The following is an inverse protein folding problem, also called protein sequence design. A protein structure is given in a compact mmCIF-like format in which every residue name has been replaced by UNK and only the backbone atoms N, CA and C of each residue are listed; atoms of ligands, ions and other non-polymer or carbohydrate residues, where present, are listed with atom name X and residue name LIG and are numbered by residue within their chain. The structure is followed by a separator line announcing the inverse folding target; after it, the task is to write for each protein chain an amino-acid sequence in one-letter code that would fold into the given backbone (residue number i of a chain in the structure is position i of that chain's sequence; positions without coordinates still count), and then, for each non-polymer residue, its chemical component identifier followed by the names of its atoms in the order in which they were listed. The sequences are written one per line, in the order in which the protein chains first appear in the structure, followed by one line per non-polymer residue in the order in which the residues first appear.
data_IF_399582683914
#
_entry.id   IF_399582683914
#
_cell.length_a   1.000
_cell.length_b   1.000
_cell.length_c   1.000
_cell.angle_alpha   90.00
_cell.angle_beta   90.00
_cell.angle_gamma   90.00
#
_symmetry.space_group_name_H-M   'P 1'
#
loop_
_entity.id
_entity.type
_entity.pdbx_description
1 polymer ?
#
# COMPACT_ATOMS: atom_id res chain seq x y z
N UNK A 1 8.17 20.33 10.01
CA UNK A 1 6.72 19.83 10.39
C UNK A 1 7.04 18.40 9.70
N UNK A 2 7.13 17.82 10.27
CA UNK A 2 7.52 15.95 10.30
C UNK A 2 6.17 15.51 9.64
N UNK A 3 5.59 15.07 8.68
CA UNK A 3 4.86 14.29 8.00
C UNK A 3 4.16 12.98 9.25
N UNK A 4 3.33 12.56 10.35
CA UNK A 4 3.31 11.24 10.66
C UNK A 4 2.46 10.35 9.61
N UNK A 5 3.55 9.41 9.33
CA UNK A 5 2.61 8.51 8.13
C UNK A 5 1.73 7.71 8.91
N UNK A 6 0.50 7.85 8.57
CA UNK A 6 -0.85 7.22 9.25
C UNK A 6 -0.86 5.82 9.14
N UNK A 7 -0.47 5.20 7.84
CA UNK A 7 -0.53 3.62 7.34
C UNK A 7 0.39 2.65 8.77
N UNK A 8 0.53 3.13 9.63
CA UNK A 8 1.91 2.78 10.76
C UNK A 8 1.12 2.81 12.46
N UNK A 9 0.53 4.24 12.33
CA UNK A 9 0.09 4.25 13.48
C UNK A 9 -1.66 4.12 14.00
N UNK A 10 -1.40 3.45 15.57
CA UNK A 10 -2.49 3.25 16.30
C UNK A 10 -3.46 4.60 16.90
N UNK A 11 -4.57 4.12 17.39
CA UNK A 11 -5.31 5.02 17.98
C UNK A 11 -4.17 5.99 19.10
N UNK A 12 -4.12 5.29 19.64
CA UNK A 12 -2.98 5.03 20.93
C UNK A 12 -1.89 5.92 20.58
N UNK A 13 -1.30 5.91 19.71
CA UNK A 13 0.44 6.40 19.21
C UNK A 13 -0.12 7.56 18.61
N UNK A 14 -1.16 7.63 17.77
CA UNK A 14 -1.81 9.29 17.24
C UNK A 14 -1.64 10.11 18.46
N UNK A 15 -2.59 9.65 19.98
CA UNK A 15 -3.23 10.13 20.52
C UNK A 15 -1.49 10.97 21.49
N UNK A 16 -0.83 9.94 21.66
CA UNK A 16 0.51 10.24 22.18
C UNK A 16 0.87 11.18 21.65
N UNK A 17 1.10 11.59 20.52
CA UNK A 17 1.73 12.46 19.68
C UNK A 17 1.13 13.66 19.30
N UNK A 18 -0.58 13.61 20.05
CA UNK A 18 -1.22 14.74 20.21
C UNK A 18 -0.97 15.48 21.55
N UNK A 19 -0.66 14.51 22.18
CA UNK A 19 -0.42 14.63 23.74
C UNK A 19 1.02 15.38 23.88
N UNK A 20 2.20 15.26 23.08
CA UNK A 20 3.64 15.56 23.08
C UNK A 20 3.91 16.71 22.54
N UNK A 21 2.63 17.33 21.46
CA UNK A 21 3.07 18.61 20.33
C UNK A 21 2.44 19.38 21.54
N UNK A 22 3.59 21.08 20.80
CA UNK A 22 3.11 22.03 21.50
C UNK A 22 1.87 22.42 21.20
N UNK A 23 1.41 22.26 20.06
CA UNK A 23 0.01 22.59 19.16
C UNK A 23 -0.69 21.73 18.36
N UNK A 24 -1.47 20.74 18.88
CA UNK A 24 -2.09 19.58 17.89
C UNK A 24 -2.53 20.09 16.76
N UNK A 25 -3.21 21.19 16.67
CA UNK A 25 -3.96 22.11 15.51
C UNK A 25 -2.98 22.20 14.18
N UNK A 26 -1.49 22.22 15.07
CA UNK A 26 -0.38 22.08 13.79
C UNK A 26 0.35 20.81 12.90
N UNK A 27 -0.65 20.22 13.67
CA UNK A 27 -0.55 18.22 13.11
C UNK A 27 -0.98 18.47 11.54
N UNK A 28 0.15 18.12 10.78
CA UNK A 28 0.00 17.35 9.41
C UNK A 28 0.38 16.36 9.30
N UNK A 29 -1.14 15.49 9.00
CA UNK A 29 -1.39 14.04 9.02
C UNK A 29 -2.17 13.93 7.75
N UNK A 30 -0.80 12.31 6.75
CA UNK A 30 -1.07 12.10 5.93
C UNK A 30 -0.92 10.47 5.56
N UNK A 31 -1.81 9.84 5.06
CA UNK A 31 -1.39 8.40 4.68
C UNK A 31 -2.75 8.22 3.70
N UNK A 32 -2.45 6.68 3.44
CA UNK A 32 -3.96 5.66 2.33
C UNK A 32 -3.72 4.25 3.67
N UNK A 33 -5.78 4.63 3.66
CA UNK A 33 -6.22 3.46 4.01
C UNK A 33 -6.06 2.24 3.59
N UNK A 34 -5.96 2.14 2.64
CA UNK A 34 -6.15 1.33 1.63
C UNK A 34 -4.38 0.56 1.79
N UNK A 35 -3.57 0.85 1.66
CA UNK A 35 -2.12 0.70 1.95
C UNK A 35 -1.65 0.70 3.50
N UNK A 36 -2.89 0.37 4.60
CA UNK A 36 -2.56 0.01 5.43
C UNK A 36 -1.60 -1.87 5.63
N UNK A 37 -0.47 -1.94 6.37
CA UNK A 37 0.26 -3.19 6.01
C UNK A 37 0.50 -3.84 7.64
N UNK A 38 -0.18 -2.75 8.69
CA UNK A 38 0.18 -3.12 9.78
C UNK A 38 -1.17 -4.11 10.35
N UNK A 39 -0.78 -5.44 10.42
CA UNK A 39 -1.54 -6.62 11.11
C UNK A 39 -2.01 -6.35 12.11
N UNK A 40 -3.22 -6.01 12.64
CA UNK A 40 -4.60 -5.94 13.73
C UNK A 40 -4.67 -4.47 13.66
N UNK A 41 -4.49 -3.44 12.44
CA UNK A 41 -4.59 -2.26 12.88
C UNK A 41 -5.84 -2.12 11.55
N UNK A 42 -6.56 -1.42 12.06
CA UNK A 42 -7.53 -0.80 10.95
C UNK A 42 -7.74 0.70 11.66
N UNK A 43 -7.37 1.57 10.28
CA UNK A 43 -7.49 3.23 10.95
C UNK A 43 -8.16 3.65 9.60
N UNK A 44 -8.92 4.36 10.00
CA UNK A 44 -9.90 5.46 9.37
C UNK A 44 -9.62 6.73 9.36
N UNK A 45 -9.78 7.56 8.54
CA UNK A 45 -9.49 8.97 8.92
C UNK A 45 -10.68 9.76 9.84
N UNK A 46 -12.04 8.97 9.28
CA UNK A 46 -12.84 9.13 10.36
C UNK A 46 -13.00 8.62 11.84
N UNK A 47 -12.11 8.26 12.70
CA UNK A 47 -11.17 7.64 13.56
C UNK A 47 -10.60 8.79 14.39
N UNK A 48 -9.56 9.33 13.33
CA UNK A 48 -9.08 10.94 13.38
C UNK A 48 -10.11 11.79 13.71
N UNK A 49 -11.24 11.95 13.57
CA UNK A 49 -11.83 12.96 13.53
C UNK A 49 -12.13 12.85 15.05
N UNK A 50 -12.78 11.88 15.62
CA UNK A 50 -12.97 11.02 16.70
C UNK A 50 -11.72 11.44 17.41
N UNK A 51 -10.79 11.42 17.56
CA UNK A 51 -9.39 11.48 18.64
C UNK A 51 -9.67 12.82 18.62
N UNK A 52 -9.54 13.85 17.76
CA UNK A 52 -9.36 15.16 17.61
C UNK A 52 -11.08 15.78 18.65
N UNK A 53 -12.00 15.30 18.31
CA UNK A 53 -13.00 15.81 19.19
C UNK A 53 -12.79 14.83 20.78
N UNK A 54 -12.72 13.83 20.82
CA UNK A 54 -12.31 13.75 22.22
C UNK A 54 -11.00 14.51 22.93
N UNK A 55 -9.83 14.88 22.46
CA UNK A 55 -9.13 15.64 22.27
C UNK A 55 -9.36 17.07 23.06
N UNK A 56 -10.26 17.52 21.77
CA UNK A 56 -11.23 18.87 22.41
C UNK A 56 -12.03 19.16 23.04
N UNK A 57 -12.62 17.98 23.94
CA UNK A 57 -13.40 17.61 25.03
C UNK A 57 -12.68 17.39 25.97
N UNK A 58 -11.50 17.32 26.37
CA UNK A 58 -11.16 16.50 27.37
C UNK A 58 -10.87 17.31 28.34
N UNK A 59 -11.86 18.04 29.44
CA UNK A 59 -12.01 19.06 30.25
C UNK A 59 -10.96 18.67 31.59
N UNK A 60 -10.11 19.52 31.77
CA UNK A 60 -9.98 20.22 33.13
C UNK A 60 -8.37 19.27 34.14
N UNK A 61 -7.40 19.68 34.13
CA UNK A 61 -6.87 18.68 35.04
C UNK A 61 -4.45 18.64 35.14
N UNK A 62 -4.83 18.78 33.69
CA UNK A 62 -2.91 19.22 33.27
C UNK A 62 -3.12 20.44 31.97
N UNK A 63 -2.36 21.24 32.84
CA UNK A 63 -2.05 22.93 32.42
C UNK A 63 -1.59 23.36 30.83
N UNK A 64 -2.20 22.34 29.96
CA UNK A 64 -1.79 22.72 28.69
C UNK A 64 -3.40 22.84 28.31
N UNK A 65 -3.33 23.53 28.03
CA UNK A 65 -5.03 24.55 27.20
C UNK A 65 -4.88 24.84 25.90
N UNK A 66 -4.73 23.66 25.20
CA UNK A 66 -5.10 23.85 23.61
C UNK A 66 -6.19 23.57 23.16
N UNK A 67 -7.07 25.16 22.93
CA UNK A 67 -7.85 24.63 21.88
C UNK A 67 -8.00 23.85 20.79
N UNK A 68 -7.90 22.75 20.81
CA UNK A 68 -8.12 21.51 20.10
C UNK A 68 -9.10 21.62 18.88
N UNK A 69 -8.77 22.15 17.41
CA UNK A 69 -9.98 22.02 16.50
C UNK A 69 -10.24 20.53 15.67
N UNK A 70 -11.63 20.22 15.98
CA UNK A 70 -11.73 18.95 15.07
C UNK A 70 -11.34 19.15 13.90
N UNK A 71 -10.91 18.70 13.01
CA UNK A 71 -10.57 18.91 11.94
C UNK A 71 -12.19 18.50 10.44
N UNK A 72 -12.51 19.52 10.22
CA UNK A 72 -13.92 19.05 9.06
C UNK A 72 -13.63 18.87 7.77
N UNK A 73 -12.53 18.80 7.57
CA UNK A 73 -12.23 18.80 6.05
C UNK A 73 -11.09 17.84 5.99
N UNK A 74 -11.04 16.38 5.25
CA UNK A 74 -9.93 15.67 4.79
C UNK A 74 -9.70 16.30 3.23
N UNK A 75 -8.77 16.28 3.35
CA UNK A 75 -7.93 16.72 1.47
C UNK A 75 -7.30 15.33 0.55
N UNK A 76 -8.42 14.89 -0.17
CA UNK A 76 -7.82 14.24 -1.15
C UNK A 76 -6.90 14.10 -2.22
N UNK A 77 -5.81 13.45 -2.41
CA UNK A 77 -5.16 13.35 -3.29
C UNK A 77 -5.12 12.60 -4.28
N UNK A 78 -6.22 12.85 -5.62
CA UNK A 78 -6.90 12.06 -6.14
C UNK A 78 -5.92 11.53 -7.79
N UNK A 79 -4.71 12.51 -8.07
CA UNK A 79 -4.11 12.54 -8.77
C UNK A 79 -3.23 12.04 -8.91
N UNK A 80 -2.93 10.83 -9.60
CA UNK A 80 -1.49 9.96 -9.50
C UNK A 80 -0.75 10.05 -10.82
N UNK A 81 0.18 10.82 -10.52
CA UNK A 81 2.29 11.34 -11.47
C UNK A 81 2.91 10.38 -11.26
N UNK A 82 2.70 8.80 -10.79
CA UNK A 82 4.06 7.58 -10.69
C UNK A 82 3.38 6.98 -11.18
N UNK A 83 1.89 6.02 -11.87
CA UNK A 83 1.68 4.95 -12.09
C UNK A 83 0.37 5.70 -12.84
N UNK A 84 0.60 5.15 -14.02
CA UNK A 84 -0.20 4.72 -15.51
C UNK A 84 -1.69 4.09 -15.17
N UNK A 85 -2.83 5.03 -16.09
CA UNK A 85 -4.26 4.77 -15.65
C UNK A 85 -4.61 2.56 -15.70
N UNK A 86 -3.43 1.92 -16.65
CA UNK A 86 -3.83 0.65 -16.34
C UNK A 86 -3.85 0.19 -14.89
N UNK A 87 -2.59 0.00 -14.40
CA UNK A 87 -2.47 -0.14 -13.01
C UNK A 87 -3.08 0.36 -11.62
N UNK A 88 -3.73 1.76 -11.90
CA UNK A 88 -4.69 2.12 -11.09
C UNK A 88 -5.90 1.82 -11.23
N UNK A 89 -6.03 1.26 -12.07
CA UNK A 89 -7.75 0.90 -12.69
C UNK A 89 -7.90 -0.62 -11.90
N UNK A 90 -6.87 -1.52 -11.81
CA UNK A 90 -6.18 -2.72 -11.09
C UNK A 90 -6.29 -2.09 -9.99
N UNK A 91 -5.68 -1.33 -9.09
CA UNK A 91 -5.70 -1.33 -8.18
C UNK A 91 -7.22 -1.22 -7.11
N UNK A 92 -7.88 -0.07 -8.24
CA UNK A 92 -9.13 0.07 -7.83
C UNK A 92 -10.18 -0.71 -7.81
N UNK A 93 -9.97 -1.65 -8.93
CA UNK A 93 -10.86 -2.73 -8.42
C UNK A 93 -10.84 -3.64 -7.61
N UNK A 94 -9.52 -4.09 -7.17
CA UNK A 94 -9.15 -4.77 -5.81
C UNK A 94 -9.72 -3.86 -4.51
N UNK A 95 -9.85 -2.70 -4.18
CA UNK A 95 -10.18 -2.13 -3.23
C UNK A 95 -11.38 -1.74 -3.30
N UNK A 96 -12.29 -2.04 -4.72
CA UNK A 96 -13.82 -2.13 -4.52
C UNK A 96 -14.13 -3.33 -3.81
N UNK A 97 -13.50 -4.56 -4.78
CA UNK A 97 -13.98 -5.21 -3.47
C UNK A 97 -13.56 -5.76 -2.41
N UNK A 98 -12.26 -5.18 -1.53
CA UNK A 98 -12.60 -4.94 -0.07
C UNK A 98 -13.34 -4.53 0.12
N UNK A 99 -13.97 -3.28 -0.60
CA UNK A 99 -15.16 -2.16 0.56
C UNK A 99 -16.08 -3.27 0.42
N UNK A 100 -16.43 -4.17 -0.62
CA UNK A 100 -17.61 -4.56 -0.79
C UNK A 100 -18.05 -5.97 0.44
N UNK A 101 -16.38 -6.55 0.56
CA UNK A 101 -16.28 -7.88 1.43
C UNK A 101 -16.57 -7.16 3.22
N UNK A 102 -15.91 -6.26 3.00
CA UNK A 102 -15.14 -5.50 4.56
C UNK A 102 -15.69 -4.18 4.60
N UNK A 103 -16.71 -3.67 4.44
CA UNK A 103 -17.20 -2.25 4.41
C UNK A 103 -16.93 -1.29 5.24
N UNK A 104 -17.07 -2.06 6.89
CA UNK A 104 -16.56 -1.79 8.00
C UNK A 104 -15.19 -1.29 7.95
N UNK A 105 -14.05 -1.83 7.13
CA UNK A 105 -12.84 -1.85 7.41
C UNK A 105 -12.11 -0.52 6.74
N UNK A 106 -12.36 -0.14 5.92
CA UNK A 106 -12.06 0.73 4.85
C UNK A 106 -12.42 2.13 4.89
N UNK A 107 -12.13 3.42 4.72
CA UNK A 107 -12.92 4.55 3.92
C UNK A 107 -13.06 4.61 2.47
N UNK A 108 -14.08 5.03 2.05
CA UNK A 108 -14.68 5.05 0.67
C UNK A 108 -14.22 6.44 0.13
N UNK A 109 -13.25 6.56 -0.31
CA UNK A 109 -12.49 7.17 -1.28
C UNK A 109 -12.13 7.38 -2.79
N UNK A 110 -12.38 8.38 -3.19
CA UNK A 110 -12.47 8.31 -4.91
C UNK A 110 -11.21 8.21 -5.08
N UNK A 111 -11.52 7.46 -6.65
CA UNK A 111 -10.26 6.39 -7.21
C UNK A 111 -9.72 7.60 -7.65
N UNK A 112 -8.03 6.84 -7.70
CA UNK A 112 -6.70 7.41 -7.99
C UNK A 112 -7.08 7.65 -9.85
N UNK A 113 -6.48 8.89 -10.27
CA UNK A 113 -6.56 9.03 -11.62
C UNK A 113 -4.85 9.61 -12.10
N UNK A 114 -4.84 8.66 -13.03
CA UNK A 114 -3.66 8.42 -13.56
C UNK A 114 -3.93 9.78 -15.11
N UNK A 115 -2.17 9.78 -15.00
CA UNK A 115 -2.20 11.17 -16.14
C UNK A 115 -1.86 10.14 -17.68
N UNK A 116 -1.83 9.50 -17.55
CA UNK A 116 -1.92 8.42 -19.18
C UNK A 116 -1.93 7.11 -18.75
N UNK A 117 -2.20 6.40 -20.01
CA UNK A 117 -2.58 5.18 -20.60
C UNK A 117 -0.52 4.68 -20.29
N UNK A 118 -0.98 3.34 -20.17
CA UNK A 118 0.42 2.52 -20.22
C UNK A 118 0.04 1.19 -20.32
N UNK A 119 0.85 0.27 -20.42
CA UNK A 119 1.10 -1.16 -20.79
C UNK A 119 0.01 -1.85 -19.65
N UNK A 120 -0.84 -2.76 -20.22
CA UNK A 120 -1.50 -3.66 -19.38
C UNK A 120 -0.77 -4.89 -18.59
N UNK A 121 -1.34 -5.04 -17.42
CA UNK A 121 -0.38 -6.16 -16.63
C UNK A 121 -0.54 -7.23 -17.33
N UNK A 122 1.13 -8.11 -16.97
CA UNK A 122 0.38 -9.48 -17.78
C UNK A 122 0.58 -10.71 -16.90
N UNK A 123 -0.49 -11.65 -17.02
CA UNK A 123 -0.22 -13.11 -16.11
C UNK A 123 0.30 -14.17 -16.93
N UNK A 124 1.61 -15.04 -15.69
CA UNK A 124 2.70 -15.25 -16.88
C UNK A 124 2.57 -16.61 -16.22
N UNK A 125 0.96 -17.51 -16.24
CA UNK A 125 0.48 -19.22 -15.75
C UNK A 125 1.78 -20.13 -16.67
N UNK A 126 2.12 -19.57 -17.54
CA UNK A 126 2.50 -21.13 -17.85
C UNK A 126 4.68 -21.04 -18.14
N UNK A 127 5.42 -19.91 -17.77
CA UNK A 127 6.94 -19.33 -17.20
C UNK A 127 7.55 -20.38 -16.27
N UNK A 128 8.54 -20.72 -17.05
CA UNK A 128 9.33 -21.68 -15.98
C UNK A 128 9.60 -20.32 -15.27
N UNK A 129 10.67 -20.71 -13.86
CA UNK A 129 11.21 -19.89 -13.18
C UNK A 129 12.55 -19.24 -14.34
N UNK A 130 12.96 -20.09 -15.22
CA UNK A 130 14.52 -19.57 -16.28
C UNK A 130 13.79 -18.86 -17.16
N UNK A 131 12.70 -18.60 -17.73
CA UNK A 131 11.53 -17.90 -18.31
C UNK A 131 11.40 -16.70 -17.84
N UNK A 132 10.93 -16.45 -16.56
CA UNK A 132 10.60 -15.21 -16.25
C UNK A 132 12.19 -14.65 -15.93
N UNK A 133 13.38 -15.66 -15.35
CA UNK A 133 14.42 -14.81 -15.15
C UNK A 133 14.96 -13.80 -16.58
N UNK A 134 15.11 -14.82 -17.30
CA UNK A 134 15.24 -14.04 -19.43
C UNK A 134 14.29 -13.11 -19.27
N UNK A 135 12.95 -13.54 -19.36
CA UNK A 135 12.68 -11.87 -19.46
C UNK A 135 12.89 -10.59 -18.61
N UNK A 136 12.85 -11.28 -17.29
CA UNK A 136 13.26 -9.64 -16.39
C UNK A 136 14.51 -9.26 -16.78
N UNK A 137 15.78 -9.95 -17.09
CA UNK A 137 17.20 -9.68 -17.79
C UNK A 137 17.09 -8.88 -19.55
N UNK A 138 16.03 -9.15 -20.16
CA UNK A 138 15.76 -8.95 -21.43
C UNK A 138 15.09 -7.24 -21.87
N UNK A 139 14.30 -7.38 -20.54
CA UNK A 139 13.71 -5.90 -20.15
C UNK A 139 14.62 -5.05 -19.44
N UNK A 140 15.93 -5.11 -19.22
CA UNK A 140 16.41 -4.27 -19.07
C UNK A 140 16.43 -2.67 -19.73
N UNK A 141 15.37 -2.04 -20.08
CA UNK A 141 15.40 -0.86 -20.76
C UNK A 141 16.30 0.03 -20.22
N UNK A 142 17.01 0.71 -20.93
CA UNK A 142 18.12 2.11 -20.64
C UNK A 142 16.89 3.19 -19.47
N UNK A 143 16.60 3.15 -18.38
CA UNK A 143 15.50 3.54 -17.92
C UNK A 143 16.52 4.97 -17.46
N UNK A 144 15.75 5.99 -17.27
CA UNK A 144 15.85 7.48 -16.33
C UNK A 144 16.64 6.78 -15.39
N UNK A 145 16.83 7.86 -14.79
CA UNK A 145 17.19 7.54 -13.30
C UNK A 145 16.09 8.10 -12.31
N UNK A 146 15.90 6.77 -11.39
CA UNK A 146 14.43 7.09 -10.97
C UNK A 146 14.96 7.81 -9.08
N UNK A 147 13.49 8.80 -8.69
CA UNK A 147 14.25 9.49 -7.56
C UNK A 147 14.08 8.75 -6.33
N UNK A 148 13.75 7.41 -6.42
CA UNK A 148 13.55 6.91 -5.04
C UNK A 148 12.91 5.14 -5.81
N UNK A 149 14.00 4.35 -5.88
CA UNK A 149 14.09 2.73 -5.81
C UNK A 149 15.00 2.24 -6.92
N UNK A 150 14.50 1.07 -7.61
CA UNK A 150 15.13 0.77 -8.38
C UNK A 150 14.49 0.03 -9.99
N UNK A 151 15.23 0.06 -11.30
CA UNK A 151 14.64 -0.46 -12.66
C UNK A 151 13.86 -1.75 -12.44
N UNK A 152 13.62 -2.17 -11.68
CA UNK A 152 12.99 -3.87 -11.43
C UNK A 152 13.11 -4.35 -10.15
N UNK A 153 11.73 -4.81 -9.63
CA UNK A 153 12.06 -5.94 -8.65
C UNK A 153 11.07 -7.13 -8.37
N UNK A 154 11.15 -7.93 -7.73
CA UNK A 154 10.50 -9.73 -7.54
C UNK A 154 9.88 -9.11 -6.30
N UNK A 155 8.46 -8.94 -5.92
CA UNK A 155 7.95 -9.13 -4.58
C UNK A 155 7.04 -10.12 -4.52
N UNK A 156 7.30 -10.53 -3.61
CA UNK A 156 6.87 -12.19 -2.79
C UNK A 156 5.94 -11.30 -0.95
N UNK A 157 5.35 -12.88 -1.16
CA UNK A 157 4.09 -11.87 0.05
C UNK A 157 5.13 -12.06 1.17
N UNK A 158 5.94 -12.93 1.61
CA UNK A 158 6.54 -13.09 2.96
C UNK A 158 7.59 -13.76 3.02
N UNK A 159 8.29 -13.72 3.91
CA UNK A 159 9.74 -13.94 4.32
C UNK A 159 9.88 -15.72 3.62
N UNK A 160 9.11 -16.12 4.11
CA UNK A 160 9.52 -17.68 3.94
C UNK A 160 9.08 -18.05 1.77
N UNK A 161 8.28 -17.11 1.73
CA UNK A 161 8.23 -17.14 -0.03
C UNK A 161 9.78 -16.47 -0.16
N UNK A 162 10.34 -15.61 0.22
CA UNK A 162 11.62 -14.95 -0.51
C UNK A 162 12.77 -16.15 -0.09
N UNK A 163 12.94 -17.10 0.75
CA UNK A 163 13.53 -18.27 1.21
C UNK A 163 13.30 -19.42 -0.07
N UNK A 164 11.89 -19.69 -0.84
CA UNK A 164 11.48 -20.49 -1.46
C UNK A 164 11.93 -20.05 -2.72
N UNK A 165 12.42 -18.52 -3.19
CA UNK A 165 12.94 -18.42 -4.96
C UNK A 165 13.84 -19.02 -5.13
N UNK A 166 13.35 -19.72 -6.48
CA UNK A 166 14.35 -20.45 -7.54
C UNK A 166 15.67 -19.58 -7.32
N UNK A 167 16.71 -19.98 -7.76
CA UNK A 167 17.97 -19.34 -7.53
C UNK A 167 18.28 -18.20 -8.87
N UNK A 168 17.60 -18.90 -9.72
CA UNK A 168 17.66 -17.85 -11.21
C UNK A 168 17.00 -16.49 -10.65
N UNK A 169 16.34 -16.48 -10.00
CA UNK A 169 15.43 -15.62 -9.60
C UNK A 169 15.78 -14.26 -8.27
N UNK A 170 16.73 -15.18 -7.59
CA UNK A 170 17.38 -14.54 -6.40
C UNK A 170 18.57 -13.53 -6.28
N UNK A 171 19.11 -13.77 -7.71
CA UNK A 171 20.53 -12.85 -8.23
C UNK A 171 19.62 -11.43 -8.26
N UNK A 172 18.24 -11.18 -8.39
CA UNK A 172 17.52 -10.15 -8.62
C UNK A 172 17.46 -9.25 -7.30
N UNK A 173 16.75 -8.35 -7.36
CA UNK A 173 16.21 -7.48 -6.09
C UNK A 173 15.02 -7.71 -5.73
N UNK A 174 14.62 -8.37 -4.25
CA UNK A 174 13.48 -9.48 -4.26
C UNK A 174 13.10 -8.99 -2.68
N UNK A 175 11.84 -7.84 -2.81
CA UNK A 175 11.57 -7.74 -1.36
C UNK A 175 9.91 -8.41 -1.02
N UNK A 176 9.49 -8.30 0.47
CA UNK A 176 8.13 -8.32 0.19
C UNK A 176 7.40 -7.11 0.09
N UNK A 177 6.36 -7.26 0.09
CA UNK A 177 5.17 -6.36 0.38
C UNK A 177 5.68 -4.95 1.76
N UNK A 178 6.41 -5.58 2.73
CA UNK A 178 6.60 -4.81 3.72
C UNK A 178 7.36 -4.17 3.25
N UNK A 179 8.91 -4.84 3.32
CA UNK A 179 10.06 -4.52 2.45
C UNK A 179 9.68 -3.21 1.38
N UNK A 180 8.90 -3.31 0.70
CA UNK A 180 8.70 -2.37 -0.59
C UNK A 180 8.03 -1.20 0.03
N UNK A 181 7.77 -1.15 0.57
CA UNK A 181 6.71 0.05 1.21
C UNK A 181 7.13 1.70 1.19
N UNK A 182 6.87 2.21 0.22
CA UNK A 182 7.72 3.19 -0.23
C UNK A 182 8.34 4.03 -1.01
N UNK A 183 8.83 2.51 -1.72
CA UNK A 183 9.92 3.05 -2.81
C UNK A 183 8.49 2.72 -4.36
N UNK A 184 9.28 3.16 -5.06
CA UNK A 184 9.22 2.66 -6.42
C UNK A 184 9.91 2.06 -7.76
N UNK A 185 9.35 1.59 -8.63
CA UNK A 185 9.94 0.36 -9.39
C UNK A 185 9.07 1.20 -11.06
N UNK A 186 10.03 0.60 -11.89
CA UNK A 186 9.71 1.10 -13.12
C UNK A 186 8.98 -0.64 -13.56
N UNK A 187 9.76 -1.35 -13.13
CA UNK A 187 9.15 -3.35 -13.72
C UNK A 187 8.63 -3.68 -12.46
N UNK A 188 7.74 -4.61 -12.27
CA UNK A 188 7.74 -5.15 -11.04
C UNK A 188 6.81 -6.55 -11.60
N UNK A 189 7.47 -7.69 -10.74
CA UNK A 189 7.40 -8.82 -10.93
C UNK A 189 6.35 -9.43 -9.25
N UNK A 190 5.30 -9.73 -9.40
CA UNK A 190 4.71 -10.27 -8.00
C UNK A 190 4.84 -11.61 -8.32
N UNK A 191 5.95 -12.50 -7.69
CA UNK A 191 5.65 -13.89 -7.90
C UNK A 191 5.21 -15.08 -6.77
N UNK A 192 4.59 -15.45 -7.01
CA UNK A 192 3.66 -16.81 -6.40
C UNK A 192 2.85 -16.18 -5.28
N UNK A 193 1.93 -14.96 -5.50
CA UNK A 193 2.29 -14.27 -4.39
C UNK A 193 0.71 -14.79 -3.18
N UNK A 194 -0.13 -15.80 -3.74
CA UNK A 194 -1.00 -16.04 -3.40
C UNK A 194 -1.47 -17.58 -3.23
N UNK A 195 0.12 -18.15 -3.18
CA UNK A 195 0.16 -19.50 -3.08
C UNK A 195 -0.22 -19.93 -1.25
N UNK A 196 0.92 -18.84 -0.13
CA UNK A 196 0.59 -19.01 0.79
C UNK A 196 -0.59 -18.38 1.53
N UNK A 197 -1.72 -18.22 1.26
CA UNK A 197 -2.75 -17.60 1.57
C UNK A 197 -3.34 -18.35 2.48
N UNK A 198 -3.79 -17.87 3.92
CA UNK A 198 -4.59 -18.73 4.77
C UNK A 198 -5.87 -18.72 4.80
N UNK A 199 -6.47 -17.70 4.27
CA UNK A 199 -7.89 -17.04 3.72
C UNK A 199 -9.09 -18.03 3.77
N UNK A 200 -9.94 -18.72 5.16
CA UNK A 200 -10.69 -19.27 4.99
C UNK A 200 -12.62 -19.11 4.72
N UNK A 201 -13.06 -18.26 4.27
CA UNK A 201 -13.96 -17.68 4.39
C UNK A 201 -13.97 -16.40 3.37
N UNK A 202 -15.05 -16.71 1.90
CA UNK A 202 -15.23 -15.86 1.09
C UNK A 202 -14.26 -15.32 0.24
N UNK A 203 -12.70 -15.02 1.01
CA UNK A 203 -11.93 -14.87 -0.56
C UNK A 203 -11.28 -16.21 -0.66
N UNK A 204 -11.84 -17.13 -0.94
CA UNK A 204 -11.30 -18.83 -1.07
C UNK A 204 -11.43 -18.54 -2.51
N UNK A 205 -12.36 -18.46 -3.24
CA UNK A 205 -12.55 -18.49 -4.47
C UNK A 205 -11.59 -17.45 -5.33
N UNK A 206 -11.64 -16.15 -5.06
CA UNK A 206 -10.57 -15.37 -5.54
C UNK A 206 -8.68 -15.80 -5.00
N UNK A 207 -8.71 -15.86 -4.22
CA UNK A 207 -7.44 -16.73 -3.60
C UNK A 207 -7.38 -18.26 -4.30
N UNK A 208 -8.05 -18.83 -4.73
CA UNK A 208 -8.01 -20.18 -5.04
C UNK A 208 -7.97 -20.08 -6.91
N UNK A 209 -8.63 -19.10 -7.23
CA UNK A 209 -8.56 -18.74 -9.02
C UNK A 209 -7.45 -18.07 -9.39
N UNK A 210 -6.39 -17.23 -8.14
CA UNK A 210 -5.17 -16.56 -8.21
C UNK A 210 -4.08 -17.46 -7.81
N UNK A 211 -4.51 -18.26 -6.73
CA UNK A 211 -3.49 -19.07 -6.09
C UNK A 211 -2.42 -20.35 -7.57
N UNK A 212 -3.34 -20.30 -8.75
CA UNK A 212 -3.14 -21.35 -9.69
C UNK A 212 -1.84 -20.38 -11.07
N UNK A 213 -2.19 -18.92 -10.43
CA UNK A 213 -0.98 -18.00 -10.70
C UNK A 213 0.77 -17.82 -10.38
N UNK A 214 1.08 -17.70 -11.26
CA UNK A 214 3.04 -18.43 -11.24
C UNK A 214 3.02 -16.70 -10.84
N UNK A 215 3.04 -15.96 -11.62
CA UNK A 215 3.48 -14.38 -11.77
C UNK A 215 2.76 -13.41 -12.69
N UNK A 216 2.86 -12.11 -12.08
CA UNK A 216 2.31 -10.96 -12.90
C UNK A 216 2.85 -9.87 -12.85
N UNK A 217 3.23 -9.81 -13.85
CA UNK A 217 3.98 -8.97 -14.47
C UNK A 217 3.63 -7.44 -14.41
N UNK A 218 4.36 -6.46 -14.07
CA UNK A 218 3.85 -4.93 -13.89
C UNK A 218 4.65 -4.23 -14.88
N UNK A 219 4.74 -3.27 -15.74
CA UNK A 219 5.51 -2.39 -16.12
C UNK A 219 4.69 -0.81 -15.94
N UNK A 220 5.76 -0.31 -14.69
CA UNK A 220 5.09 1.18 -14.23
C UNK A 220 5.01 2.16 -15.45
N UNK A 221 5.85 2.23 -16.21
CA UNK A 221 6.81 3.37 -17.22
C UNK A 221 7.48 3.15 -18.39
#
# INVERSE_FOLDING_TARGET
MWPCLLPWANEAELSLLMNSNNDPNMMFLTGDTAQCIMRGISFRFNDLCSLFYYAANAKVGSSRVHNVRVPHRIYQLSQNYRSHSGILNLGSSVVDLLIEFFPSSFDRLPPDRGLFHGPRPAILDLCTSEDLAILLRGNRRESQPIEFGAPQVILVANDKAKERLPEELSLGLVLTIYESKGLEFDDVLLYNFFSDSEVSLHFNYFCHFYSKMKAIHFIVS
#
